data_IF_884201901336
#
_entry.id   IF_884201901336
#
_cell.length_a   1.000
_cell.length_b   1.000
_cell.length_c   1.000
_cell.angle_alpha   90.00
_cell.angle_beta   90.00
_cell.angle_gamma   90.00
#
_symmetry.space_group_name_H-M   'P 1'
#
loop_
_entity.id
_entity.type
_entity.pdbx_description
1 polymer ?
#
# COMPACT_ATOMS: atom_id res chain seq x y z
N UNK A 1 -10.41 -17.25 -16.47
CA UNK A 1 -9.87 -16.77 -15.02
C UNK A 1 -9.79 -15.06 -15.25
N UNK A 2 -10.17 -14.38 -13.89
CA UNK A 2 -10.36 -13.14 -13.29
C UNK A 2 -8.56 -12.51 -13.81
N UNK A 3 -8.71 -11.67 -14.26
CA UNK A 3 -7.38 -11.27 -14.27
C UNK A 3 -7.78 -9.44 -13.30
N UNK A 4 -6.58 -9.90 -12.47
CA UNK A 4 -6.48 -8.30 -11.63
C UNK A 4 -5.96 -6.81 -12.23
N UNK A 5 -6.53 -6.42 -12.30
CA UNK A 5 -5.98 -5.20 -12.91
C UNK A 5 -6.58 -3.99 -12.58
N UNK A 6 -5.36 -2.99 -12.38
CA UNK A 6 -6.33 -1.17 -12.48
C UNK A 6 -5.32 -0.40 -13.60
N UNK A 7 -6.71 -0.29 -14.30
CA UNK A 7 -6.86 1.25 -14.88
C UNK A 7 -7.01 2.33 -14.60
N UNK A 8 -5.85 3.11 -15.46
CA UNK A 8 -6.61 4.74 -14.50
C UNK A 8 -5.88 5.51 -16.14
N UNK A 9 -6.61 6.55 -15.74
CA UNK A 9 -6.75 7.11 -17.59
C UNK A 9 -6.85 8.54 -16.92
N UNK A 10 -6.20 9.78 -17.11
CA UNK A 10 -6.62 11.17 -17.33
C UNK A 10 -7.05 11.77 -15.82
N UNK A 11 -6.25 10.67 -14.77
CA UNK A 11 -6.67 11.02 -12.96
C UNK A 11 -6.06 12.40 -12.81
N UNK A 12 -7.05 13.22 -12.41
CA UNK A 12 -6.74 14.86 -11.78
C UNK A 12 -7.04 14.77 -10.66
N UNK A 13 -6.83 15.41 -9.73
CA UNK A 13 -7.04 15.36 -8.31
C UNK A 13 -6.64 16.90 -7.64
N UNK A 14 -7.40 17.50 -6.68
CA UNK A 14 -7.34 18.64 -6.18
C UNK A 14 -8.07 18.64 -4.83
N UNK A 15 -7.04 18.94 -3.59
CA UNK A 15 -8.12 19.21 -2.66
C UNK A 15 -8.78 20.78 -2.20
N UNK A 16 -7.96 21.96 -2.88
CA UNK A 16 -8.55 22.81 -3.13
C UNK A 16 -8.54 23.35 -4.23
N UNK A 17 -9.51 23.98 -5.08
CA UNK A 17 -9.35 24.80 -5.68
C UNK A 17 -8.03 25.43 -6.38
N UNK A 18 -7.53 24.85 -7.56
CA UNK A 18 -6.64 25.38 -8.34
C UNK A 18 -5.12 25.21 -7.24
N UNK A 19 -5.16 24.49 -6.72
CA UNK A 19 -3.48 23.29 -6.42
C UNK A 19 -4.08 21.80 -6.38
N UNK A 20 -3.52 21.50 -7.77
CA UNK A 20 -3.60 20.24 -8.40
C UNK A 20 -2.25 19.25 -7.44
N UNK A 21 -3.03 18.09 -7.01
CA UNK A 21 -2.20 17.26 -6.41
C UNK A 21 -1.37 16.24 -7.49
N UNK A 22 -2.63 15.90 -7.99
CA UNK A 22 -2.22 14.61 -9.09
C UNK A 22 -2.61 15.71 -10.61
N UNK A 23 -2.26 15.37 -11.69
CA UNK A 23 -2.15 16.11 -12.85
C UNK A 23 -2.42 15.30 -14.41
N UNK A 24 -3.21 14.92 -14.71
CA UNK A 24 -3.34 13.94 -15.89
C UNK A 24 -2.68 12.44 -15.86
N UNK A 25 -2.79 11.76 -14.51
CA UNK A 25 -2.00 10.39 -14.55
C UNK A 25 -3.03 9.26 -15.10
N UNK A 26 -1.90 8.90 -15.82
CA UNK A 26 -2.31 7.61 -16.23
C UNK A 26 -1.33 6.51 -16.89
N UNK A 27 -1.98 4.98 -16.03
CA UNK A 27 -1.16 4.12 -15.60
C UNK A 27 -2.10 2.97 -15.77
N UNK A 28 -1.52 1.79 -15.76
CA UNK A 28 -2.22 0.36 -15.70
C UNK A 28 -1.23 -0.11 -14.53
N UNK A 29 -1.94 -1.35 -14.00
CA UNK A 29 -0.83 -2.35 -13.04
C UNK A 29 -2.00 -3.82 -13.50
N UNK A 30 -0.98 -4.61 -13.47
CA UNK A 30 -1.43 -6.06 -13.82
C UNK A 30 -1.05 -6.95 -12.78
N UNK A 31 -2.24 -7.90 -12.41
CA UNK A 31 -1.94 -9.37 -11.93
C UNK A 31 -0.27 -9.60 -11.41
N UNK A 32 0.49 -9.84 -10.28
CA UNK A 32 1.71 -10.05 -10.07
C UNK A 32 2.58 -8.83 -10.20
N UNK A 33 1.69 -7.85 -10.70
CA UNK A 33 2.87 -6.86 -10.39
C UNK A 33 3.15 -6.26 -8.96
N UNK A 34 4.47 -5.83 -8.88
CA UNK A 34 5.04 -5.29 -7.07
C UNK A 34 5.20 -3.95 -7.70
N UNK A 35 4.64 -2.95 -7.27
CA UNK A 35 4.65 -1.64 -8.02
C UNK A 35 5.39 -0.86 -7.04
N UNK A 36 6.33 -0.04 -6.80
CA UNK A 36 6.50 1.25 -5.84
C UNK A 36 6.20 1.83 -6.66
N UNK A 37 6.30 3.23 -5.84
CA UNK A 37 5.74 4.54 -5.78
C UNK A 37 6.63 5.61 -5.27
N UNK A 38 7.09 6.35 -6.11
CA UNK A 38 8.49 6.90 -5.11
C UNK A 38 8.03 8.35 -5.53
N UNK A 39 9.05 9.30 -5.34
CA UNK A 39 8.90 10.88 -5.40
C UNK A 39 9.06 11.50 -3.92
N UNK A 40 9.35 12.52 -3.72
CA UNK A 40 9.57 13.51 -2.97
C UNK A 40 7.98 13.74 -1.65
N UNK A 41 8.49 14.29 -0.76
CA UNK A 41 7.50 14.21 -0.46
C UNK A 41 6.00 15.54 -0.35
N UNK A 42 5.03 15.27 -0.59
CA UNK A 42 3.90 15.80 -1.03
C UNK A 42 3.70 15.79 -2.95
N UNK A 43 4.06 15.21 -3.64
CA UNK A 43 4.01 14.46 -4.28
C UNK A 43 2.72 13.66 -5.58
N UNK A 44 2.29 13.71 -4.26
CA UNK A 44 0.51 12.73 -4.74
C UNK A 44 0.69 11.78 -4.12
N UNK A 45 1.74 11.06 -3.74
CA UNK A 45 1.86 9.25 -3.70
C UNK A 45 0.47 8.78 -2.28
N UNK A 46 0.31 9.25 -1.26
CA UNK A 46 -0.57 8.88 -1.05
C UNK A 46 -2.39 9.16 -1.05
N UNK A 47 -2.09 10.55 -2.00
CA UNK A 47 -3.93 10.98 -2.61
C UNK A 47 -3.95 9.69 -3.78
N UNK A 48 -3.15 9.62 -4.28
CA UNK A 48 -3.21 8.88 -5.50
C UNK A 48 -3.44 7.49 -4.70
N UNK A 49 -2.81 6.40 -3.91
CA UNK A 49 -3.46 5.40 -3.32
C UNK A 49 -4.60 5.53 -2.78
N UNK A 50 -5.38 6.88 -1.95
CA UNK A 50 -6.38 6.98 -1.14
C UNK A 50 -7.92 6.92 -2.45
N UNK A 51 -7.22 7.18 -3.73
CA UNK A 51 -8.27 7.51 -5.46
C UNK A 51 -8.86 6.08 -5.40
N UNK A 52 -7.66 4.93 -5.41
CA UNK A 52 -7.50 3.75 -5.69
C UNK A 52 -8.72 3.02 -4.76
N UNK A 53 -8.87 3.53 -3.61
CA UNK A 53 -9.60 2.52 -2.62
C UNK A 53 -11.36 3.80 -2.14
N UNK A 54 -11.02 4.61 -3.19
CA UNK A 54 -12.33 5.33 -2.97
C UNK A 54 -12.55 6.39 -1.69
N UNK A 55 -11.43 6.57 -1.13
CA UNK A 55 -11.61 7.49 0.14
C UNK A 55 -11.34 8.95 -0.30
N UNK A 56 -10.58 9.21 -1.34
CA UNK A 56 -11.10 10.34 -2.11
C UNK A 56 -11.92 10.13 -3.55
N UNK A 57 -12.48 10.99 -4.37
CA UNK A 57 -12.89 11.03 -5.65
C UNK A 57 -12.24 11.72 -6.24
N UNK A 58 -12.19 11.17 -7.77
CA UNK A 58 -11.41 12.41 -8.32
C UNK A 58 -12.61 13.42 -8.94
N UNK A 59 -12.46 14.52 -9.67
CA UNK A 59 -13.25 15.20 -10.17
C UNK A 59 -13.25 15.18 -11.42
N UNK A 60 -11.99 14.59 -11.90
CA UNK A 60 -11.31 13.99 -13.73
C UNK A 60 -10.64 13.10 -13.33
N UNK A 61 -11.23 12.20 -14.56
CA UNK A 61 -10.56 10.77 -15.63
C UNK A 61 -11.28 10.26 -14.54
N UNK A 62 -10.91 8.60 -14.90
CA UNK A 62 -11.30 7.07 -14.37
C UNK A 62 -10.14 6.47 -13.96
N UNK A 63 -10.31 5.73 -13.05
CA UNK A 63 -10.23 4.72 -12.33
C UNK A 63 -10.90 3.08 -12.76
N UNK A 64 -10.39 2.19 -12.87
CA UNK A 64 -11.20 0.87 -13.04
C UNK A 64 -9.80 -0.02 -12.35
N UNK A 65 -11.08 -0.93 -11.35
CA UNK A 65 -10.52 -2.02 -10.88
C UNK A 65 -10.98 -3.33 -11.14
N UNK A 66 -10.17 -3.94 -12.20
CA UNK A 66 -10.82 -5.06 -13.26
C UNK A 66 -12.03 -4.75 -13.90
N UNK A 67 -13.43 -4.79 -14.25
CA UNK A 67 -14.20 -4.07 -15.03
C UNK A 67 -15.12 -3.06 -14.33
N UNK A 68 -14.87 -2.85 -12.78
CA UNK A 68 -15.60 -2.16 -12.07
C UNK A 68 -14.98 -0.96 -11.71
N UNK A 69 -15.65 0.06 -12.30
CA UNK A 69 -14.92 1.64 -11.97
C UNK A 69 -15.47 2.14 -10.47
N UNK A 70 -14.23 2.70 -10.29
CA UNK A 70 -14.23 3.22 -8.74
C UNK A 70 -15.54 4.32 -8.44
N UNK A 71 -16.29 4.16 -8.27
CA UNK A 71 -17.92 5.06 -7.60
C UNK A 71 -18.39 4.66 -6.65
N UNK A 72 -19.02 5.72 -6.11
CA UNK A 72 -19.64 5.66 -4.64
C UNK A 72 -20.34 4.31 -4.61
N UNK A 73 -21.03 4.17 -5.66
CA UNK A 73 -22.04 2.38 -5.52
C UNK A 73 -21.47 1.55 -5.85
N UNK A 74 -19.96 1.28 -6.32
CA UNK A 74 -19.24 0.22 -6.59
C UNK A 74 -18.23 -0.09 -5.25
N UNK A 75 -18.16 0.99 -4.46
CA UNK A 75 -17.25 0.91 -3.76
C UNK A 75 -16.93 -0.28 -2.36
N UNK A 76 -18.30 -1.12 -2.37
CA UNK A 76 -18.48 -2.16 -1.20
C UNK A 76 -17.03 -3.10 -1.93
N UNK A 77 -18.06 -3.65 -3.25
CA UNK A 77 -16.87 -4.67 -4.21
C UNK A 77 -15.66 -4.34 -3.87
N UNK A 78 -15.22 -3.27 -4.20
CA UNK A 78 -13.85 -2.79 -4.62
C UNK A 78 -13.03 -3.15 -3.38
N UNK A 79 -13.75 -2.51 -2.14
CA UNK A 79 -13.21 -2.92 -1.04
C UNK A 79 -12.95 -4.78 -0.28
N UNK A 80 -13.60 -4.89 -0.73
CA UNK A 80 -13.65 -6.65 -0.56
C UNK A 80 -12.36 -6.90 -1.29
N UNK A 81 -11.92 -6.76 -2.36
CA UNK A 81 -10.96 -6.89 -3.25
C UNK A 81 -9.65 -6.13 -2.79
N UNK A 82 -9.55 -5.17 -2.12
CA UNK A 82 -8.34 -4.29 -1.79
C UNK A 82 -8.09 -3.94 -0.31
N UNK A 83 -7.06 -4.99 0.19
CA UNK A 83 -6.10 -4.02 1.42
C UNK A 83 -5.59 -2.68 0.95
N UNK A 84 -5.81 -1.73 2.11
CA UNK A 84 -5.51 -0.62 2.26
C UNK A 84 -4.36 -0.80 3.52
N UNK A 85 -3.44 -0.12 3.71
CA UNK A 85 -2.64 -0.13 4.66
C UNK A 85 -2.28 1.33 4.95
N UNK A 86 -2.57 2.20 5.70
CA UNK A 86 -2.70 3.28 5.98
C UNK A 86 -1.04 4.18 7.17
N UNK A 87 -0.74 5.16 6.70
CA UNK A 87 0.65 5.62 6.71
C UNK A 87 1.06 5.91 7.98
N UNK A 88 -0.25 6.25 9.17
CA UNK A 88 -0.67 6.18 10.75
C UNK A 88 -1.28 5.23 10.45
N UNK A 89 -0.63 4.27 11.69
CA UNK A 89 -1.54 2.90 12.13
C UNK A 89 -2.35 3.29 12.89
N UNK A 90 -2.27 4.59 13.86
CA UNK A 90 -3.24 4.84 14.74
C UNK A 90 -4.81 5.15 14.13
N UNK A 91 -4.97 5.31 12.70
CA UNK A 91 -6.04 5.78 12.31
C UNK A 91 -6.35 4.27 11.38
N UNK A 92 -5.89 3.26 11.62
CA UNK A 92 -6.13 2.27 10.91
C UNK A 92 -6.86 1.24 12.40
N UNK A 93 -6.25 1.07 13.64
CA UNK A 93 -6.42 0.28 14.68
C UNK A 93 -7.21 1.25 15.24
N UNK A 94 -8.68 0.01 16.12
CA UNK A 94 -9.61 1.10 16.93
C UNK A 94 -9.70 0.13 17.69
N UNK A 95 -9.90 -0.87 17.52
CA UNK A 95 -10.32 -2.21 18.28
C UNK A 95 -9.50 -2.25 20.37
N UNK A 96 -9.97 -2.79 20.79
CA UNK A 96 -9.77 -2.86 21.97
C UNK A 96 -8.36 -4.08 21.74
N UNK A 97 -8.19 -4.78 21.95
CA UNK A 97 -6.95 -5.96 21.26
C UNK A 97 -6.34 -6.13 19.62
N UNK A 98 -5.18 -6.71 19.58
CA UNK A 98 -4.58 -7.00 18.31
C UNK A 98 -5.75 -7.98 17.40
N UNK A 99 -5.87 -8.85 18.14
CA UNK A 99 -6.94 -9.98 17.77
C UNK A 99 -8.36 -9.25 17.29
N UNK A 100 -8.67 -8.53 18.20
CA UNK A 100 -10.10 -7.86 17.83
C UNK A 100 -10.10 -7.08 16.22
N UNK A 101 -8.85 -6.06 16.36
CA UNK A 101 -8.57 -5.47 14.92
C UNK A 101 -8.54 -6.34 13.77
N UNK A 102 -7.62 -7.48 13.61
CA UNK A 102 -7.58 -8.16 13.04
C UNK A 102 -8.62 -9.19 12.27
N UNK A 103 -9.81 -9.84 13.70
CA UNK A 103 -10.70 -10.49 13.04
C UNK A 103 -11.76 -9.35 12.71
N UNK A 104 -11.78 -7.96 12.43
CA UNK A 104 -12.79 -7.06 12.45
C UNK A 104 -13.33 -7.51 11.12
N UNK A 105 -12.55 -6.90 10.08
CA UNK A 105 -12.64 -7.22 8.77
C UNK A 105 -13.47 -8.49 8.50
N UNK A 106 -13.05 -9.49 9.07
CA UNK A 106 -13.61 -10.71 8.40
C UNK A 106 -14.99 -11.09 9.20
N UNK A 107 -14.95 -10.85 10.40
CA UNK A 107 -16.58 -10.45 11.29
C UNK A 107 -17.40 -9.97 10.40
N UNK A 108 -16.80 -8.41 9.80
CA UNK A 108 -17.97 -7.13 8.96
C UNK A 108 -18.50 -8.14 7.80
N UNK A 109 -17.84 -8.92 7.00
CA UNK A 109 -18.11 -9.62 5.96
C UNK A 109 -18.89 -10.84 6.16
N UNK A 110 -19.03 -11.36 7.40
CA UNK A 110 -20.08 -12.39 7.64
C UNK A 110 -19.64 -13.84 7.81
N UNK A 111 -18.24 -14.09 7.89
CA UNK A 111 -17.43 -15.27 7.67
C UNK A 111 -17.82 -15.67 8.95
N UNK A 112 -17.52 -17.42 9.15
CA UNK A 112 -18.01 -17.75 10.18
C UNK A 112 -16.84 -17.89 10.97
N UNK A 113 -16.89 -18.09 12.75
CA UNK A 113 -15.96 -17.86 13.93
C UNK A 113 -14.83 -19.04 13.51
N UNK A 114 -15.30 -19.95 13.17
CA UNK A 114 -13.70 -20.90 12.91
C UNK A 114 -13.11 -20.37 11.98
N UNK A 115 -13.61 -19.80 10.83
CA UNK A 115 -12.61 -18.99 9.62
C UNK A 115 -12.23 -17.71 10.19
N UNK A 116 -13.06 -17.26 10.79
CA UNK A 116 -11.86 -16.02 11.35
C UNK A 116 -10.99 -16.17 11.75
N UNK A 117 -11.00 -17.25 12.87
CA UNK A 117 -10.09 -17.67 14.24
C UNK A 117 -9.18 -18.17 13.03
N UNK A 118 -9.21 -19.28 12.60
CA UNK A 118 -8.15 -19.32 11.21
C UNK A 118 -7.38 -18.33 10.49
N UNK A 119 -8.17 -17.30 9.76
CA UNK A 119 -7.32 -15.88 9.38
C UNK A 119 -6.53 -14.83 10.18
N UNK A 120 -7.44 -14.99 11.58
CA UNK A 120 -6.68 -14.23 12.39
C UNK A 120 -5.18 -14.27 12.80
N UNK A 121 -5.57 -16.35 13.39
CA UNK A 121 -3.64 -16.55 13.18
C UNK A 121 -2.98 -16.66 12.32
N UNK A 122 -3.07 -16.88 11.42
CA UNK A 122 -2.48 -16.84 10.24
C UNK A 122 -2.03 -15.80 9.48
N UNK A 123 -2.91 -14.52 9.31
CA UNK A 123 -2.00 -13.11 9.62
C UNK A 123 -1.33 -12.64 10.91
N UNK A 124 -1.83 -13.07 11.78
CA UNK A 124 -0.34 -12.67 12.67
C UNK A 124 1.16 -13.53 12.99
N UNK A 125 0.60 -14.99 12.40
CA UNK A 125 1.72 -15.74 12.09
C UNK A 125 3.06 -15.45 11.30
N UNK A 126 2.22 -14.86 9.83
CA UNK A 126 2.54 -14.07 8.88
C UNK A 126 3.65 -13.12 9.05
N UNK A 127 2.90 -11.62 10.06
CA UNK A 127 3.99 -10.79 10.30
C UNK A 127 4.48 -11.11 11.73
N UNK A 128 4.82 -12.31 12.30
CA UNK A 128 5.29 -12.76 13.81
C UNK A 128 4.98 -11.77 14.78
N UNK A 129 3.84 -11.89 15.04
CA UNK A 129 3.31 -11.35 16.29
C UNK A 129 2.16 -11.77 16.52
N UNK A 130 2.10 -13.21 16.73
CA UNK A 130 0.89 -13.88 17.48
C UNK A 130 1.07 -13.98 18.77
N UNK A 131 2.00 -13.46 19.29
CA UNK A 131 2.83 -13.59 21.17
C UNK A 131 1.55 -12.31 21.55
N UNK A 132 1.37 -11.24 20.66
CA UNK A 132 1.16 -9.76 20.56
C UNK A 132 -0.79 -10.21 20.53
N UNK A 133 -1.93 -11.17 20.08
CA UNK A 133 -2.67 -10.90 19.79
C UNK A 133 -3.86 -10.71 20.90
N UNK A 134 -3.57 -11.03 22.27
CA UNK A 134 -4.60 -10.47 23.04
C UNK A 134 -3.89 -9.20 23.91
N UNK A 135 -2.91 -8.15 23.47
CA UNK A 135 -2.67 -7.37 23.73
C UNK A 135 -3.28 -5.91 23.45
N UNK A 136 -3.57 -5.25 24.43
CA UNK A 136 -4.11 -3.93 24.33
C UNK A 136 -3.23 -3.02 23.04
N UNK A 137 -3.84 -2.73 21.93
CA UNK A 137 -3.53 -1.71 21.11
C UNK A 137 -2.61 -0.11 21.21
N UNK A 138 -3.16 0.48 22.50
CA UNK A 138 -2.39 1.32 23.17
C UNK A 138 -1.03 1.04 23.82
N UNK A 139 -0.79 0.05 24.11
CA UNK A 139 0.64 -0.58 24.82
C UNK A 139 1.32 -1.20 23.62
N UNK A 140 1.23 -0.96 22.22
CA UNK A 140 1.77 -1.25 21.19
C UNK A 140 2.79 -0.28 21.07
N UNK A 141 4.26 -0.76 20.47
CA UNK A 141 5.06 0.41 20.08
C UNK A 141 4.39 0.67 18.93
N UNK A 142 4.95 1.30 17.96
CA UNK A 142 4.88 2.37 16.57
C UNK A 142 4.71 0.92 15.58
N UNK A 143 6.14 -0.08 15.95
CA UNK A 143 6.20 -1.10 14.89
C UNK A 143 5.57 -2.47 15.37
N UNK A 144 4.74 -2.63 16.56
CA UNK A 144 3.76 -3.36 16.40
C UNK A 144 2.68 -3.05 15.89
N UNK A 145 2.40 -1.92 15.99
CA UNK A 145 1.22 -1.04 15.72
C UNK A 145 1.12 -1.79 14.16
N UNK A 146 2.26 -0.98 12.99
CA UNK A 146 2.69 -1.28 12.31
C UNK A 146 2.05 -2.87 11.69
N UNK A 147 2.74 -3.90 12.22
CA UNK A 147 2.72 -5.07 12.01
C UNK A 147 1.45 -5.47 12.44
N UNK A 148 0.07 -5.10 13.44
CA UNK A 148 -0.68 -5.12 13.70
C UNK A 148 -1.83 -4.57 12.18
N UNK A 149 -1.58 -3.32 12.23
CA UNK A 149 -2.00 -2.91 10.73
C UNK A 149 -2.19 -3.49 9.18
N UNK A 150 -1.19 -4.52 9.40
CA UNK A 150 -0.64 -4.97 8.38
C UNK A 150 -1.20 -6.45 8.66
N UNK A 151 -1.31 -6.91 9.34
CA UNK A 151 -2.19 -8.57 9.84
C UNK A 151 -3.91 -8.03 9.77
N UNK A 152 -4.11 -7.12 10.26
CA UNK A 152 -5.86 -6.93 9.63
C UNK A 152 -6.32 -6.57 8.18
N UNK A 153 -5.30 -6.53 7.42
CA UNK A 153 -5.15 -6.59 5.66
C UNK A 153 -5.16 -8.18 5.47
N UNK A 154 -4.21 -8.42 5.85
CA UNK A 154 -3.71 -9.94 5.55
C UNK A 154 -4.72 -11.29 5.87
N UNK A 155 -5.54 -10.64 7.03
CA UNK A 155 -6.40 -11.38 7.25
C UNK A 155 -7.95 -11.70 6.27
N UNK A 156 -7.77 -10.79 5.88
CA UNK A 156 -8.78 -10.63 4.59
C UNK A 156 -8.82 -11.21 3.08
N UNK A 157 -7.49 -11.78 3.22
CA UNK A 157 -7.05 -12.62 1.79
C UNK A 157 -7.40 -11.95 0.77
N UNK A 158 -6.59 -10.12 0.76
CA UNK A 158 -7.13 -9.18 -0.19
C UNK A 158 -6.54 -10.00 -1.82
N UNK A 159 -7.12 -9.90 -2.99
CA UNK A 159 -5.96 -9.61 -4.25
C UNK A 159 -5.61 -8.36 -4.76
N UNK A 160 -5.66 -7.36 -4.24
CA UNK A 160 -4.92 -6.43 -4.19
C UNK A 160 -3.89 -5.62 -2.79
N UNK A 161 -3.06 -5.24 -2.36
CA UNK A 161 -2.64 -4.82 -1.62
C UNK A 161 -2.05 -3.16 -2.01
N UNK A 162 -2.48 -2.55 -1.00
CA UNK A 162 -1.83 -0.81 -1.16
C UNK A 162 -1.19 -0.36 -0.09
N UNK A 163 -0.26 -0.28 0.14
CA UNK A 163 0.57 0.54 0.92
C UNK A 163 1.25 1.54 1.23
N UNK A 164 0.96 2.27 2.22
CA UNK A 164 1.31 3.95 2.78
C UNK A 164 1.91 3.84 3.57
N UNK A 165 3.66 4.06 2.87
CA UNK A 165 4.90 3.73 3.76
C UNK A 165 4.69 2.59 4.99
N UNK A 166 4.62 1.35 4.33
CA UNK A 166 4.69 0.66 5.13
C UNK A 166 5.79 0.18 5.89
N UNK A 167 7.19 0.48 5.45
CA UNK A 167 8.56 0.64 6.27
C UNK A 167 8.84 1.20 7.28
N UNK A 168 8.10 2.85 7.22
CA UNK A 168 7.95 3.80 8.44
C UNK A 168 7.85 3.22 9.64
N UNK A 169 8.64 3.76 10.88
CA UNK A 169 8.38 2.87 12.26
C UNK A 169 9.18 1.70 12.41
N UNK A 170 9.64 0.53 11.01
CA UNK A 170 10.04 -0.29 11.74
C UNK A 170 11.27 -0.39 12.11
N UNK A 171 11.71 -1.16 13.11
CA UNK A 171 13.24 -1.43 13.29
C UNK A 171 13.64 -2.73 12.05
N UNK A 172 14.66 -2.63 11.92
CA UNK A 172 15.56 -3.80 10.63
C UNK A 172 15.08 -5.10 10.90
N UNK A 173 14.91 -5.39 11.70
CA UNK A 173 14.40 -6.69 11.90
C UNK A 173 13.03 -7.23 11.97
N UNK A 174 11.95 -6.18 11.96
CA UNK A 174 10.82 -5.86 11.22
C UNK A 174 10.37 -5.77 10.39
N UNK A 175 11.60 -4.56 9.70
CA UNK A 175 11.54 -4.32 7.72
C UNK A 175 11.90 -5.52 7.04
N UNK A 176 12.58 -6.35 7.28
CA UNK A 176 12.95 -7.41 6.96
C UNK A 176 12.41 -8.82 6.84
N UNK A 177 11.75 -8.94 7.86
CA UNK A 177 10.15 -9.44 8.05
C UNK A 177 9.04 -8.74 6.98
N UNK A 178 8.49 -7.61 7.12
CA UNK A 178 7.92 -7.49 5.91
C UNK A 178 8.17 -7.75 4.52
N UNK A 179 9.57 -7.29 4.35
CA UNK A 179 9.82 -7.87 2.94
C UNK A 179 10.02 -8.81 2.73
N UNK A 180 10.22 -10.32 3.14
CA UNK A 180 9.82 -11.40 3.33
C UNK A 180 7.92 -11.70 3.01
N UNK A 181 7.26 -11.15 4.07
CA UNK A 181 5.86 -11.16 3.77
C UNK A 181 5.91 -10.80 1.96
N UNK A 182 6.03 -9.44 1.77
CA UNK A 182 5.67 -9.19 0.51
C UNK A 182 6.15 -10.07 -0.39
N UNK A 183 7.04 -10.22 -0.52
CA UNK A 183 7.76 -10.90 -1.43
C UNK A 183 7.19 -12.38 -2.26
N UNK A 184 6.81 -13.43 -0.98
CA UNK A 184 5.82 -14.04 -0.72
C UNK A 184 4.04 -13.91 -1.21
N UNK A 185 3.94 -12.72 -1.66
CA UNK A 185 2.70 -12.29 -1.89
C UNK A 185 2.48 -12.11 -3.37
N UNK A 186 1.84 -13.14 -3.80
CA UNK A 186 2.04 -13.34 -5.01
C UNK A 186 0.74 -12.60 -6.24
N UNK A 187 0.19 -11.45 -5.56
CA UNK A 187 -1.05 -10.77 -6.15
C UNK A 187 -0.42 -9.19 -6.09
N UNK A 188 -1.31 -8.70 -6.87
CA UNK A 188 -0.74 -6.82 -7.09
C UNK A 188 -0.61 -6.41 -5.84
N UNK A 189 0.56 -5.82 -5.53
CA UNK A 189 1.31 -5.13 -4.57
C UNK A 189 1.19 -3.66 -5.41
N UNK A 190 0.81 -2.55 -4.67
CA UNK A 190 1.31 -1.29 -4.78
C UNK A 190 1.62 -0.58 -3.41
N UNK A 191 3.05 0.32 -3.43
CA UNK A 191 3.64 0.30 -2.42
C UNK A 191 4.29 1.41 -2.49
N UNK A 192 3.99 2.99 -1.89
CA UNK A 192 4.37 3.64 -1.80
C UNK A 192 5.46 4.02 -0.45
N UNK A 193 6.19 4.36 -0.91
CA UNK A 193 7.50 5.15 0.00
C UNK A 193 8.69 5.84 -0.28
N UNK A 194 9.34 6.35 1.14
CA UNK A 194 10.77 7.06 0.20
C UNK A 194 11.98 6.22 0.81
N UNK A 195 11.73 5.63 1.06
CA UNK A 195 12.89 4.57 1.75
C UNK A 195 13.05 3.36 0.26
N UNK A 196 14.19 3.87 -0.35
CA UNK A 196 14.13 3.19 -1.66
C UNK A 196 15.12 1.89 -1.98
N UNK A 197 15.51 1.52 -0.51
CA UNK A 197 16.27 0.89 0.04
C UNK A 197 15.18 -0.93 -0.15
N UNK A 198 13.69 -0.26 0.63
CA UNK A 198 12.62 -1.07 0.92
C UNK A 198 12.15 -1.31 -0.69
N UNK A 199 11.97 0.25 -1.56
CA UNK A 199 11.34 -0.76 -2.54
C UNK A 199 12.25 -1.76 -3.95
N UNK A 200 13.61 -1.64 -3.70
CA UNK A 200 14.83 -2.06 -4.38
C UNK A 200 14.47 -3.38 -3.84
N UNK A 201 14.26 -4.05 -2.52
CA UNK A 201 14.26 -4.90 -1.84
C UNK A 201 12.58 -5.76 -2.70
N UNK A 202 11.80 -4.80 -3.15
CA UNK A 202 10.42 -5.50 -2.64
C UNK A 202 9.56 -5.32 -4.33
N UNK A 203 10.16 -4.40 -4.80
CA UNK A 203 9.07 -4.06 -5.79
C UNK A 203 9.80 -4.59 -7.55
N UNK A 204 9.55 -5.39 -8.15
CA UNK A 204 9.68 -5.30 -9.50
C UNK A 204 9.41 -4.06 -10.41
N UNK A 205 8.70 -2.88 -10.61
CA UNK A 205 8.52 -2.23 -11.04
C UNK A 205 8.48 -0.64 -10.43
N UNK A 206 8.73 0.31 -10.87
CA UNK A 206 8.63 1.62 -10.19
C UNK A 206 8.20 2.38 -11.34
N UNK A 207 7.50 3.22 -9.81
CA UNK A 207 6.55 4.85 -10.65
C UNK A 207 6.90 5.67 -9.69
N UNK A 208 7.84 7.03 -10.85
CA UNK A 208 8.09 8.36 -10.08
C UNK A 208 7.19 9.15 -10.32
N UNK A 209 6.79 9.67 -9.30
CA UNK A 209 6.02 10.98 -9.20
C UNK A 209 6.25 12.05 -8.59
N UNK A 210 6.41 13.03 -9.52
CA UNK A 210 7.15 14.64 -9.16
C UNK A 210 5.74 15.33 -9.71
N UNK A 211 5.53 16.43 -8.79
CA UNK A 211 4.37 18.14 -9.26
C UNK A 211 3.27 16.95 -9.45
N UNK A 212 2.88 15.56 -8.74
CA UNK A 212 1.36 15.00 -8.91
C UNK A 212 1.35 14.34 -10.69
N UNK A 213 2.67 14.59 -11.30
CA UNK A 213 2.63 13.52 -12.65
C UNK A 213 3.71 12.20 -12.55
N UNK A 214 3.36 11.46 -13.46
CA UNK A 214 4.69 10.23 -14.01
C UNK A 214 5.26 11.23 -14.86
N UNK A 215 6.98 11.04 -14.01
CA UNK A 215 7.73 10.92 -14.64
C UNK A 215 8.23 9.76 -15.26
N UNK A 216 8.52 9.04 -14.18
CA UNK A 216 9.35 7.67 -15.10
C UNK A 216 8.16 6.60 -14.61
N UNK A 217 8.57 5.58 -15.43
CA UNK A 217 8.17 3.89 -14.88
C UNK A 217 8.91 2.61 -16.11
N UNK A 218 9.51 2.03 -15.04
CA UNK A 218 10.11 1.31 -15.28
C UNK A 218 10.59 0.29 -14.47
N UNK A 219 11.50 -0.63 -14.84
CA UNK A 219 12.27 -1.76 -13.58
C UNK A 219 12.98 -0.69 -12.42
N UNK A 220 13.39 -1.63 -11.94
CA UNK A 220 14.27 -0.90 -10.18
C UNK A 220 15.46 -0.60 -11.19
N UNK A 221 16.11 -1.60 -11.77
CA UNK A 221 17.75 -1.07 -12.24
C UNK A 221 18.29 -0.12 -13.19
N UNK A 222 16.50 0.40 -13.70
CA UNK A 222 16.73 1.32 -14.98
C UNK A 222 16.78 2.97 -13.82
N UNK A 223 15.64 2.72 -12.85
CA UNK A 223 14.77 4.09 -12.38
C UNK A 223 16.18 4.50 -10.97
N UNK A 224 16.25 3.52 -10.09
CA UNK A 224 17.12 3.84 -8.65
C UNK A 224 18.28 3.35 -8.72
N UNK A 225 18.52 3.33 -10.32
CA UNK A 225 20.32 3.83 -10.56
C UNK A 225 20.56 5.28 -11.74
N UNK A 226 19.65 5.69 -11.72
CA UNK A 226 19.44 6.98 -12.11
C UNK A 226 19.38 8.19 -11.36
N UNK A 227 21.19 8.37 -10.69
CA UNK A 227 21.29 9.23 -9.89
C UNK A 227 20.84 11.02 -10.50
N UNK A 228 20.83 11.07 -11.80
CA UNK A 228 20.82 12.30 -12.55
C UNK A 228 19.27 12.36 -12.47
N UNK A 229 18.32 11.56 -12.74
CA UNK A 229 16.96 11.60 -12.60
C UNK A 229 16.30 11.92 -11.21
N UNK A 230 17.16 10.54 -10.22
CA UNK A 230 16.25 10.79 -8.76
C UNK A 230 16.88 12.57 -8.06
N UNK A 231 17.54 13.05 -8.12
CA UNK A 231 18.42 14.12 -7.58
C UNK A 231 17.25 15.22 -8.37
N UNK A 232 17.18 15.33 -9.55
CA UNK A 232 15.99 16.27 -10.40
C UNK A 232 15.22 16.03 -9.91
N UNK A 233 14.35 14.83 -8.96
CA UNK A 233 13.37 15.05 -8.60
C UNK A 233 13.05 14.68 -7.09
N UNK A 234 14.01 15.52 -6.08
CA UNK A 234 14.40 15.61 -4.78
C UNK A 234 14.41 14.06 -4.57
N UNK A 235 14.92 13.24 -4.92
CA UNK A 235 15.23 11.85 -4.26
C UNK A 235 17.16 11.77 -4.51
N UNK A 236 17.65 10.61 -3.47
CA UNK A 236 18.95 10.40 -3.52
C UNK A 236 19.09 9.06 -4.19
N UNK A 237 19.72 8.50 -4.34
CA UNK A 237 20.10 6.75 -4.68
C UNK A 237 19.96 6.00 -3.59
N UNK A 238 19.26 4.80 -3.23
CA UNK A 238 19.39 4.06 -2.26
C UNK A 238 20.61 3.76 -1.95
N UNK A 239 21.02 3.81 -0.53
CA UNK A 239 21.88 3.63 0.25
C UNK A 239 23.09 2.66 0.00
N UNK A 240 22.28 1.25 -0.15
CA UNK A 240 22.49 0.05 -1.31
C UNK A 240 23.55 0.30 -1.98
N UNK A 241 23.04 0.99 -3.21
CA UNK A 241 23.62 1.43 -4.30
C UNK A 241 24.09 2.74 -4.55
N UNK A 242 24.51 3.63 -3.47
CA UNK A 242 25.68 4.66 -3.24
C UNK A 242 26.56 4.22 -3.36
N UNK A 243 28.03 4.63 -3.82
CA UNK A 243 29.01 4.45 -4.09
C UNK A 243 29.28 5.23 -2.17
N UNK A 244 30.17 4.49 -1.64
CA UNK A 244 31.34 4.90 -0.42
C UNK A 244 32.39 5.69 -0.41
#
# INVERSE_FOLDING_TARGET
>A
MSHIHIDISGLSFEYEKGHPVLDSISVSFHEHDSVGIIGANAAGKSTFLKLLVGLEMPPQGSIRIEEIPVEKNTLSKIREKIGYVFQDSDTQLFMTTVQDDVAFAPRNYGLPEDEIARRVARALDLVHIPHLAGKPIYKLSGGEKKLASIATILSMTPDIILMDEPSAALDPKNRRSLIHVLNEFDHLRIITSHDLDFIWDTCSRVVLIDAGRIIADGIPDVILRDETLLTAHGLELPLSLSER
#
